data_IF_190732773652
#
_entry.id   IF_190732773652
#
_cell.length_a   1.000
_cell.length_b   1.000
_cell.length_c   1.000
_cell.angle_alpha   90.00
_cell.angle_beta   90.00
_cell.angle_gamma   90.00
#
_symmetry.space_group_name_H-M   'P 1'
#
loop_
_entity.id
_entity.type
_entity.pdbx_description
1 polymer ?
#
# COMPACT_ATOMS: atom_id res chain seq x y z
N UNK A 1 -14.01 20.40 11.64
CA UNK A 1 -14.07 19.58 10.31
C UNK A 1 -13.30 18.35 9.38
N UNK A 2 -13.06 17.35 10.05
CA UNK A 2 -11.86 16.66 9.69
C UNK A 2 -12.10 16.29 8.12
N UNK A 3 -11.37 16.38 7.27
CA UNK A 3 -11.42 16.08 5.61
C UNK A 3 -11.52 14.61 5.56
N UNK A 4 -12.46 13.83 5.78
CA UNK A 4 -12.57 12.83 5.06
C UNK A 4 -11.55 11.95 4.15
N UNK A 5 -10.62 11.54 4.71
CA UNK A 5 -10.15 10.34 3.67
C UNK A 5 -10.92 9.53 3.05
N UNK A 6 -11.36 10.10 1.88
CA UNK A 6 -11.68 8.98 0.79
C UNK A 6 -10.84 8.62 -0.24
N UNK A 7 -11.52 6.66 0.09
CA UNK A 7 -10.09 6.08 -0.43
C UNK A 7 -10.50 5.80 -1.83
N UNK A 8 -12.82 5.55 -2.05
CA UNK A 8 -12.69 5.97 -3.83
C UNK A 8 -12.43 7.42 -4.50
N UNK A 9 -12.17 8.58 -3.95
CA UNK A 9 -11.33 9.83 -4.70
C UNK A 9 -10.27 9.20 -4.57
N UNK A 10 -9.33 8.49 -4.18
CA UNK A 10 -7.92 7.97 -4.56
C UNK A 10 -8.07 7.24 -5.71
N UNK A 11 -8.90 6.47 -5.22
CA UNK A 11 -8.52 4.84 -6.44
C UNK A 11 -9.09 5.93 -8.08
N UNK A 12 -10.13 6.43 -7.99
CA UNK A 12 -10.36 7.14 -9.25
C UNK A 12 -8.89 8.53 -9.62
N UNK A 13 -8.59 9.19 -8.81
CA UNK A 13 -7.32 9.80 -9.12
C UNK A 13 -6.40 9.21 -9.97
N UNK A 14 -6.05 7.56 -8.78
CA UNK A 14 -4.92 7.01 -9.74
C UNK A 14 -5.54 6.06 -11.05
N UNK A 15 -6.86 5.98 -11.44
CA UNK A 15 -7.29 5.58 -12.38
C UNK A 15 -7.41 6.78 -13.50
N UNK A 16 -7.34 7.61 -13.21
CA UNK A 16 -7.65 8.87 -14.24
C UNK A 16 -6.36 8.93 -14.74
N UNK A 17 -4.95 8.94 -13.83
CA UNK A 17 -3.93 9.06 -14.15
C UNK A 17 -3.59 8.21 -15.21
N UNK A 18 -3.56 6.76 -14.77
CA UNK A 18 -2.90 5.74 -15.35
C UNK A 18 -3.55 5.47 -17.14
N UNK A 19 -4.96 6.30 -17.30
CA UNK A 19 -5.60 6.68 -18.11
C UNK A 19 -4.91 7.58 -19.36
N UNK A 20 -4.77 8.37 -18.30
CA UNK A 20 -4.22 9.53 -19.21
C UNK A 20 -2.40 9.75 -19.56
N UNK A 21 -1.36 9.33 -18.65
CA UNK A 21 -0.17 9.49 -18.72
C UNK A 21 0.63 7.98 -19.42
N UNK A 22 0.49 6.84 -19.27
CA UNK A 22 1.00 5.58 -19.42
C UNK A 22 1.84 5.54 -18.45
N UNK A 23 2.37 6.40 -17.75
CA UNK A 23 3.73 6.32 -16.67
C UNK A 23 3.16 5.72 -15.36
N UNK A 24 4.04 4.33 -15.77
CA UNK A 24 4.35 3.30 -15.07
C UNK A 24 4.85 3.52 -13.20
N UNK A 25 5.57 4.18 -13.70
CA UNK A 25 6.36 4.52 -12.29
C UNK A 25 5.52 5.89 -11.38
N UNK A 26 5.16 6.62 -11.89
CA UNK A 26 4.52 7.34 -11.57
C UNK A 26 2.81 6.82 -10.93
N UNK A 27 2.26 5.63 -11.49
CA UNK A 27 1.04 4.85 -11.17
C UNK A 27 1.75 4.04 -9.83
N UNK A 28 2.72 3.56 -9.59
CA UNK A 28 3.42 2.92 -8.73
C UNK A 28 3.67 3.80 -7.59
N UNK A 29 4.42 5.07 -7.63
CA UNK A 29 4.07 6.33 -6.55
C UNK A 29 2.78 6.32 -6.14
N UNK A 30 2.03 6.41 -7.08
CA UNK A 30 0.39 7.27 -6.81
C UNK A 30 -0.19 5.93 -5.72
N UNK A 31 0.15 4.81 -6.21
CA UNK A 31 -0.58 3.56 -5.39
C UNK A 31 0.16 3.50 -4.04
N UNK A 32 1.57 3.45 -3.59
CA UNK A 32 1.85 3.43 -2.84
C UNK A 32 1.83 4.91 -1.74
N UNK A 33 1.67 5.43 -1.98
CA UNK A 33 1.05 7.03 -1.48
C UNK A 33 -0.20 6.72 -0.56
N UNK A 34 -1.07 6.43 -1.64
CA UNK A 34 -3.06 5.79 -1.26
C UNK A 34 -2.67 4.71 -0.15
N UNK A 35 -2.05 3.96 0.27
CA UNK A 35 -1.86 3.08 0.94
C UNK A 35 -1.08 3.89 2.22
N UNK A 36 0.25 4.55 2.08
CA UNK A 36 1.04 5.39 3.46
C UNK A 36 0.02 5.97 3.59
N UNK A 37 -1.11 6.87 3.23
CA UNK A 37 -1.94 7.47 3.59
C UNK A 37 -3.27 6.77 4.26
N UNK A 38 -4.00 5.71 3.98
CA UNK A 38 -4.49 5.40 3.82
C UNK A 38 -4.23 4.29 5.67
N UNK A 39 -3.07 3.90 6.10
CA UNK A 39 -2.58 3.18 6.95
C UNK A 39 -2.14 4.42 8.24
N UNK A 40 -2.08 5.71 7.99
CA UNK A 40 -1.59 6.75 9.06
C UNK A 40 -2.72 7.44 9.30
N UNK A 41 -3.85 6.97 8.51
CA UNK A 41 -4.93 7.51 8.88
C UNK A 41 -5.63 6.45 9.86
N UNK A 42 -5.36 4.76 9.83
CA UNK A 42 -5.43 4.42 10.91
C UNK A 42 -4.94 4.72 12.18
N UNK A 43 -3.44 4.85 12.17
CA UNK A 43 -2.95 4.77 13.28
C UNK A 43 -3.50 5.96 14.09
N UNK A 44 -3.53 6.91 13.15
CA UNK A 44 -3.93 8.32 14.01
C UNK A 44 -5.47 8.31 14.35
N UNK A 45 -6.33 7.30 14.03
CA UNK A 45 -7.49 7.56 14.79
C UNK A 45 -8.81 6.07 15.18
N UNK A 46 -7.83 5.46 14.76
CA UNK A 46 -8.27 4.02 14.89
C UNK A 46 -8.93 3.22 14.05
N UNK A 47 -9.56 2.26 14.75
CA UNK A 47 -10.54 0.96 13.79
C UNK A 47 -11.25 2.26 13.16
N UNK A 48 -11.49 1.69 11.78
CA UNK A 48 -12.06 2.59 10.79
C UNK A 48 -13.47 1.77 10.32
N UNK A 49 -12.99 0.21 9.43
CA UNK A 49 -14.60 -0.74 8.98
C UNK A 49 -13.84 -1.76 7.93
N UNK A 50 -14.46 -2.89 7.75
CA UNK A 50 -13.92 -3.69 7.25
C UNK A 50 -13.84 -3.50 5.29
N UNK A 51 -14.21 -2.61 4.66
CA UNK A 51 -14.47 -2.13 3.83
C UNK A 51 -13.42 -1.34 3.50
N UNK A 52 -13.05 -0.76 4.29
CA UNK A 52 -11.69 0.72 4.33
C UNK A 52 -10.57 -0.71 4.10
N UNK A 53 -10.17 -1.49 5.25
CA UNK A 53 -9.20 -2.17 5.09
C UNK A 53 -9.13 -3.29 3.79
N UNK A 54 -10.51 -3.74 3.56
CA UNK A 54 -10.16 -4.82 2.24
C UNK A 54 -10.23 -3.49 1.11
N UNK A 55 -9.95 -2.41 1.28
CA UNK A 55 -9.33 -1.31 -0.29
C UNK A 55 -7.66 -0.94 0.17
N UNK A 56 -7.40 -0.94 1.35
CA UNK A 56 -5.98 -1.02 1.40
C UNK A 56 -5.47 -2.66 1.10
N UNK A 57 -5.98 -3.19 1.92
CA UNK A 57 -5.37 -4.77 1.20
C UNK A 57 -5.09 -5.06 -0.33
N UNK A 58 -5.98 -4.44 -1.06
CA UNK A 58 -6.45 -4.75 -2.46
C UNK A 58 -5.48 -4.08 -3.01
N UNK A 59 -5.42 -2.61 -2.52
CA UNK A 59 -4.47 -1.53 -3.59
C UNK A 59 -2.92 -2.26 -2.89
N UNK A 60 -2.54 -2.59 -1.98
CA UNK A 60 -0.89 -3.23 -1.74
C UNK A 60 -0.81 -4.56 -2.06
N UNK A 61 -1.81 -5.59 -2.48
CA UNK A 61 -1.61 -6.87 -3.54
C UNK A 61 -1.14 -6.44 -4.65
N UNK A 62 -1.80 -5.35 -4.97
CA UNK A 62 -1.75 -5.39 -6.89
C UNK A 62 -0.25 -4.12 -6.56
N UNK A 63 0.34 -3.55 -5.45
CA UNK A 63 1.30 -3.13 -5.42
C UNK A 63 2.57 -4.06 -5.75
N UNK A 64 2.48 -5.18 -4.58
CA UNK A 64 3.35 -6.43 -4.73
C UNK A 64 3.68 -6.99 -5.97
N UNK A 65 2.14 -7.23 -6.45
CA UNK A 65 2.05 -8.13 -7.89
C UNK A 65 3.11 -6.83 -8.84
N UNK A 66 2.59 -5.86 -9.08
CA UNK A 66 3.64 -5.28 -9.70
C UNK A 66 5.31 -5.23 -9.54
N UNK A 67 5.44 -4.94 -8.17
CA UNK A 67 7.29 -5.11 -8.02
C UNK A 67 7.39 -6.24 -8.40
N UNK A 68 6.79 -7.48 -7.97
CA UNK A 68 7.52 -9.01 -8.41
C UNK A 68 7.53 -9.00 -10.17
N UNK A 69 7.25 -8.20 -10.69
CA UNK A 69 7.51 -7.88 -11.97
C UNK A 69 8.45 -6.98 -12.70
N UNK A 70 8.84 -5.96 -11.58
CA UNK A 70 9.73 -5.18 -11.91
C UNK A 70 11.13 -5.03 -12.16
N UNK A 71 11.97 -4.00 -12.25
CA UNK A 71 13.40 -3.93 -12.17
C UNK A 71 13.87 -4.17 -10.65
N UNK A 72 15.19 -4.35 -10.34
CA UNK A 72 15.31 -4.52 -9.54
C UNK A 72 15.51 -3.02 -8.34
N UNK A 73 15.95 -2.15 -9.08
CA UNK A 73 15.69 -0.49 -8.65
C UNK A 73 14.45 -0.36 -8.22
N UNK A 74 13.43 -0.94 -9.36
CA UNK A 74 11.78 0.00 -8.96
C UNK A 74 11.75 -0.98 -7.49
N UNK A 75 12.31 -1.90 -7.03
CA UNK A 75 12.01 -3.31 -6.06
C UNK A 75 12.74 -2.35 -4.64
N UNK A 76 13.61 -2.53 -4.84
CA UNK A 76 14.72 -1.29 -3.74
C UNK A 76 14.25 -0.10 -3.43
N UNK A 77 13.65 0.76 -4.44
CA UNK A 77 12.85 2.08 -4.29
C UNK A 77 11.67 2.06 -3.14
N UNK A 78 10.76 1.02 -3.55
CA UNK A 78 9.51 1.05 -3.02
C UNK A 78 9.30 -0.18 -1.96
N UNK A 79 9.88 -1.05 -1.93
CA UNK A 79 9.85 -2.05 -0.87
C UNK A 79 10.42 -2.04 0.48
N UNK A 80 10.97 -0.53 0.72
CA UNK A 80 11.10 -0.25 2.03
C UNK A 80 10.01 0.37 2.93
N UNK A 81 9.52 0.93 1.73
CA UNK A 81 7.85 1.70 2.37
C UNK A 81 6.91 0.73 2.48
N UNK A 82 6.96 -0.24 1.80
CA UNK A 82 5.83 -1.38 2.14
C UNK A 82 6.06 -2.04 3.67
N UNK A 83 7.14 -2.28 3.90
CA UNK A 83 7.68 -2.75 5.11
C UNK A 83 7.85 -2.42 6.03
N UNK A 84 7.58 -0.66 6.07
CA UNK A 84 7.15 0.41 6.65
C UNK A 84 6.23 0.61 7.29
N UNK A 85 4.66 0.66 6.22
CA UNK A 85 3.74 -0.20 6.41
C UNK A 85 3.46 -1.31 7.05
N UNK A 86 3.66 -2.21 7.00
CA UNK A 86 3.35 -3.18 7.68
C UNK A 86 3.68 -3.47 9.52
N UNK A 87 5.05 -3.09 9.71
CA UNK A 87 5.35 -2.23 10.57
C UNK A 87 4.81 -1.57 11.63
N UNK A 88 4.09 -0.14 10.99
CA UNK A 88 3.44 0.48 11.37
C UNK A 88 2.13 0.12 11.78
N UNK A 89 1.09 -0.87 10.87
CA UNK A 89 0.00 -1.45 10.71
C UNK A 89 -0.32 -2.65 12.16
N UNK A 90 1.19 -2.96 12.59
CA UNK A 90 1.12 -3.87 13.91
C UNK A 90 -0.22 -3.79 14.75
N UNK A 91 -0.98 -4.76 15.36
CA UNK A 91 -1.69 -4.26 16.12
C UNK A 91 -3.26 -3.52 15.34
N UNK A 92 -3.00 -3.43 14.38
CA UNK A 92 -4.57 -3.13 13.54
C UNK A 92 -5.43 -4.40 13.70
N UNK A 93 -6.78 -3.99 13.36
CA UNK A 93 -7.37 -5.31 13.79
C UNK A 93 -8.22 -5.74 11.92
N UNK A 94 -9.10 -6.31 11.73
CA UNK A 94 -9.88 -6.88 10.81
C UNK A 94 -8.65 -7.67 9.93
N UNK A 95 -8.01 -8.24 10.32
CA UNK A 95 -6.49 -8.66 9.83
C UNK A 95 -6.27 -8.34 8.81
N UNK A 96 -6.10 -6.89 8.98
CA UNK A 96 -5.36 -6.09 8.02
C UNK A 96 -3.83 -6.61 8.10
N UNK A 97 -3.44 -6.14 9.00
CA UNK A 97 -1.95 -6.51 9.53
C UNK A 97 -1.60 -7.30 9.07
N UNK A 98 -1.69 -8.63 9.37
CA UNK A 98 -2.27 -10.01 9.05
C UNK A 98 -1.51 -10.11 7.56
N UNK A 99 -3.01 -9.94 6.85
CA UNK A 99 -2.96 -9.77 4.71
C UNK A 99 -1.89 -8.92 4.40
N UNK A 100 -1.70 -7.87 5.24
CA UNK A 100 -0.17 -7.17 4.51
C UNK A 100 0.77 -7.23 4.51
N UNK A 101 1.41 -8.83 5.73
CA UNK A 101 2.36 -9.13 6.52
C UNK A 101 2.94 -10.35 5.40
N UNK A 102 1.70 -11.51 5.29
CA UNK A 102 1.56 -12.56 4.72
C UNK A 102 1.78 -12.38 3.56
N UNK A 103 1.53 -11.12 2.80
CA UNK A 103 1.82 -10.35 1.51
C UNK A 103 2.95 -10.14 1.02
N UNK A 104 3.34 -9.88 1.61
CA UNK A 104 5.08 -9.46 1.77
C UNK A 104 5.79 -10.49 2.16
N UNK A 105 5.98 -11.34 2.78
CA UNK A 105 6.68 -12.86 2.96
C UNK A 105 6.16 -13.15 2.04
N UNK A 106 5.47 -13.93 1.34
CA UNK A 106 5.27 -14.65 0.20
C UNK A 106 5.99 -14.06 -0.89
N UNK A 107 5.45 -12.74 -1.41
CA UNK A 107 6.35 -12.46 -2.43
C UNK A 107 8.13 -12.30 -2.49
N UNK A 108 8.47 -11.35 -0.89
CA UNK A 108 9.67 -11.27 -1.18
C UNK A 108 9.98 -12.48 0.03
N UNK A 109 10.53 -13.36 0.59
CA UNK A 109 10.73 -14.54 0.94
C UNK A 109 12.21 -13.98 1.15
N UNK A 110 12.98 -13.81 2.02
CA UNK A 110 14.26 -13.55 2.89
C UNK A 110 15.07 -12.35 1.82
N UNK A 111 14.42 -11.25 1.96
CA UNK A 111 15.34 -10.22 1.83
C UNK A 111 15.57 -9.71 2.85
N UNK A 112 16.01 -10.06 3.62
CA UNK A 112 17.25 -9.64 4.84
C UNK A 112 18.37 -9.05 4.09
N UNK A 113 18.02 -7.25 4.58
CA UNK A 113 19.61 -6.33 4.10
C UNK A 113 18.97 -5.38 5.22
N UNK A 114 19.05 -5.44 6.45
CA UNK A 114 20.08 -5.05 7.38
C UNK A 114 19.95 -3.62 7.01
N UNK A 115 19.18 -2.38 7.18
CA UNK A 115 19.58 -1.24 7.86
C UNK A 115 18.87 -0.56 9.22
#
# INVERSE_FOLDING_TARGET
>A
MYNDISLSTGRNAISAYKKSTGDNDGIIELMVFYVERGNQFTVDFGDINEQFYNSLISMFRKIVSILQKSSQFIVDLYLPRLRAIVKSAEGIGWGYYGEISECIEEAFPHTNSLV
#
